data_IF_583761615015
#
_entry.id   IF_583761615015
#
_cell.length_a   1.000
_cell.length_b   1.000
_cell.length_c   1.000
_cell.angle_alpha   90.00
_cell.angle_beta   90.00
_cell.angle_gamma   90.00
#
_symmetry.space_group_name_H-M   'P 1'
#
loop_
_entity.id
_entity.type
_entity.pdbx_description
1 polymer ?
#
# COMPACT_ATOMS: atom_id res chain seq x y z
N UNK A 1 -49.49 -14.84 -23.34
CA UNK A 1 -49.21 -15.01 -21.82
C UNK A 1 -48.72 -16.49 -21.19
N UNK A 2 -47.51 -17.08 -21.01
CA UNK A 2 -47.21 -18.71 -20.62
C UNK A 2 -46.01 -17.83 -19.35
N UNK A 3 -46.66 -18.28 -17.95
CA UNK A 3 -45.54 -17.68 -16.80
C UNK A 3 -44.09 -19.23 -17.03
N UNK A 4 -43.15 -19.10 -17.37
CA UNK A 4 -42.00 -19.90 -16.97
C UNK A 4 -41.89 -20.05 -15.69
N UNK A 5 -42.46 -21.33 -14.73
CA UNK A 5 -42.16 -21.62 -13.65
C UNK A 5 -41.06 -21.82 -13.43
N UNK A 6 -40.07 -21.02 -12.73
CA UNK A 6 -38.58 -21.58 -12.41
C UNK A 6 -39.23 -22.54 -11.17
N UNK A 7 -38.56 -23.78 -11.73
CA UNK A 7 -39.08 -25.00 -10.47
C UNK A 7 -37.77 -25.06 -9.75
N UNK A 8 -37.98 -24.44 -8.81
CA UNK A 8 -37.12 -24.65 -7.27
C UNK A 8 -37.42 -25.90 -6.96
N UNK A 9 -36.51 -26.79 -7.59
CA UNK A 9 -36.25 -27.97 -6.64
C UNK A 9 -36.25 -27.96 -5.22
N UNK A 10 -36.51 -27.93 -4.07
CA UNK A 10 -36.60 -27.60 -2.77
C UNK A 10 -35.88 -29.26 -2.59
N UNK A 11 -34.48 -29.65 -2.90
CA UNK A 11 -33.62 -30.62 -2.46
C UNK A 11 -33.66 -30.73 -0.77
N UNK A 12 -33.93 -31.87 -0.60
CA UNK A 12 -33.52 -31.97 0.91
C UNK A 12 -32.18 -31.48 1.55
N UNK A 13 -32.36 -31.27 2.74
CA UNK A 13 -31.37 -30.24 3.32
C UNK A 13 -29.80 -31.52 3.25
N UNK A 14 -30.30 -32.64 3.55
CA UNK A 14 -29.19 -33.66 3.66
C UNK A 14 -28.02 -33.79 2.23
N UNK A 15 -29.32 -33.70 1.00
CA UNK A 15 -28.08 -33.78 -0.58
C UNK A 15 -28.14 -32.69 -0.57
N UNK A 16 -27.98 -31.57 -0.38
CA UNK A 16 -27.55 -30.41 -0.82
C UNK A 16 -26.73 -30.11 0.32
N UNK A 17 -26.07 -30.94 1.50
CA UNK A 17 -25.20 -30.74 2.28
C UNK A 17 -23.71 -31.42 1.55
N UNK A 18 -24.48 -32.65 0.82
CA UNK A 18 -23.81 -33.63 0.37
C UNK A 18 -23.01 -33.37 -0.96
N UNK A 19 -23.95 -32.60 -1.93
CA UNK A 19 -23.24 -31.69 -2.87
C UNK A 19 -22.34 -30.59 -3.04
N UNK A 20 -22.22 -30.26 -1.37
CA UNK A 20 -21.41 -28.95 -0.86
C UNK A 20 -20.46 -29.35 -0.17
N UNK A 21 -19.99 -30.46 -0.06
CA UNK A 21 -18.84 -31.13 0.29
C UNK A 21 -17.77 -30.83 -0.31
N UNK A 22 -17.55 -31.12 -2.15
CA UNK A 22 -16.64 -30.87 -2.89
C UNK A 22 -15.96 -29.45 -3.02
N UNK A 23 -17.00 -28.18 -2.88
CA UNK A 23 -16.85 -27.25 -2.34
C UNK A 23 -16.11 -26.78 -1.06
N UNK A 24 -16.41 -27.14 -0.44
CA UNK A 24 -15.93 -27.01 1.33
C UNK A 24 -14.49 -27.56 1.33
N UNK A 25 -13.96 -28.72 0.66
CA UNK A 25 -13.03 -29.36 0.48
C UNK A 25 -11.85 -28.65 -0.47
N UNK A 26 -12.32 -27.65 -1.45
CA UNK A 26 -11.96 -26.81 -2.60
C UNK A 26 -11.00 -25.63 -1.67
N UNK A 27 -12.32 -25.61 -0.57
CA UNK A 27 -12.03 -23.80 0.29
C UNK A 27 -10.48 -24.12 1.45
N UNK A 28 -11.06 -25.72 1.88
CA UNK A 28 -10.69 -25.79 2.72
C UNK A 28 -8.77 -25.49 2.73
N UNK A 29 -7.98 -25.76 1.66
CA UNK A 29 -6.72 -25.29 1.62
C UNK A 29 -6.33 -23.71 1.87
N UNK A 30 -7.12 -22.45 1.35
CA UNK A 30 -7.62 -21.54 1.44
C UNK A 30 -7.59 -21.20 2.52
N UNK A 31 -8.41 -21.62 3.39
CA UNK A 31 -9.06 -21.17 4.85
C UNK A 31 -7.69 -21.22 5.99
N UNK A 32 -6.86 -22.95 5.82
CA UNK A 32 -6.07 -23.43 6.33
C UNK A 32 -4.56 -21.98 5.98
N UNK A 33 -4.39 -21.83 4.68
CA UNK A 33 -3.15 -20.67 4.49
C UNK A 33 -3.64 -19.70 5.59
N UNK A 34 -4.81 -19.12 5.62
CA UNK A 34 -5.76 -17.79 5.69
C UNK A 34 -5.37 -18.47 7.05
N UNK A 35 -5.87 -19.14 7.78
CA UNK A 35 -5.27 -19.11 9.55
C UNK A 35 -4.58 -18.80 9.82
N UNK A 36 -3.40 -19.78 9.25
CA UNK A 36 -1.84 -20.16 9.68
C UNK A 36 -1.37 -18.92 9.42
N UNK A 37 -1.70 -18.10 7.78
CA UNK A 37 -0.58 -17.05 7.84
C UNK A 37 -1.39 -15.92 8.41
N UNK A 38 -2.60 -15.25 8.82
CA UNK A 38 -3.42 -14.20 8.63
C UNK A 38 -3.98 -13.70 10.63
N UNK A 39 -4.66 -15.45 11.06
CA UNK A 39 -5.09 -15.46 12.27
C UNK A 39 -4.20 -15.65 13.53
N UNK A 40 -3.25 -16.79 12.89
CA UNK A 40 -2.15 -17.41 13.85
C UNK A 40 -1.54 -16.21 14.35
N UNK A 41 -0.75 -15.07 13.43
CA UNK A 41 0.24 -14.31 14.21
C UNK A 41 -0.91 -13.09 14.83
N UNK A 42 -2.04 -13.05 14.92
CA UNK A 42 -2.77 -11.96 15.79
C UNK A 42 -2.56 -12.59 17.21
N UNK A 43 -2.44 -13.70 17.36
CA UNK A 43 -2.07 -14.13 18.62
C UNK A 43 -0.65 -13.00 19.56
N UNK A 44 0.25 -12.74 18.67
CA UNK A 44 1.33 -12.00 18.56
C UNK A 44 0.93 -10.41 19.35
N UNK A 45 -0.23 -10.25 19.32
CA UNK A 45 -0.92 -8.80 19.91
C UNK A 45 -0.83 -9.19 21.28
N UNK A 46 -0.95 -9.97 22.07
CA UNK A 46 -0.34 -10.14 23.37
C UNK A 46 0.97 -9.49 23.82
N UNK A 47 1.67 -9.77 23.03
CA UNK A 47 3.61 -8.80 23.21
C UNK A 47 3.02 -7.50 23.71
N UNK A 48 2.30 -6.35 23.20
CA UNK A 48 1.81 -5.34 23.60
C UNK A 48 1.29 -4.93 24.64
N UNK A 49 0.76 -5.72 25.52
CA UNK A 49 0.83 -6.03 27.04
C UNK A 49 1.42 -6.79 27.65
N UNK A 50 2.60 -7.06 27.24
CA UNK A 50 3.58 -7.87 28.00
C UNK A 50 5.49 -7.16 28.19
N UNK A 51 6.02 -7.24 29.11
CA UNK A 51 7.49 -6.90 28.68
C UNK A 51 8.30 -8.18 27.97
N UNK A 52 8.16 -8.16 26.72
CA UNK A 52 8.48 -9.03 26.48
C UNK A 52 9.90 -9.34 25.77
N UNK A 53 10.11 -10.84 26.60
CA UNK A 53 11.39 -11.00 26.49
C UNK A 53 11.90 -12.43 25.22
N UNK A 54 12.62 -12.38 24.28
CA UNK A 54 12.57 -12.62 22.98
C UNK A 54 12.67 -14.45 23.28
N UNK A 55 14.13 -14.56 24.22
CA UNK A 55 14.95 -15.53 24.60
C UNK A 55 13.99 -16.58 25.11
N UNK A 56 12.54 -15.95 25.86
CA UNK A 56 12.02 -17.10 26.61
C UNK A 56 10.66 -17.62 25.65
N UNK A 57 10.90 -16.90 23.73
CA UNK A 57 9.71 -17.70 23.25
C UNK A 57 8.78 -17.13 23.59
N UNK A 58 7.47 -17.26 22.19
CA UNK A 58 6.13 -16.59 22.31
C UNK A 58 5.13 -17.37 23.61
N UNK A 59 5.98 -18.68 24.02
CA UNK A 59 5.11 -19.13 24.66
C UNK A 59 5.63 -19.34 26.05
N UNK A 60 6.36 -18.96 26.52
CA UNK A 60 7.12 -18.53 27.97
C UNK A 60 6.31 -17.96 28.59
N UNK A 61 6.94 -17.61 30.10
CA UNK A 61 6.19 -16.78 31.13
C UNK A 61 6.88 -15.34 30.85
N UNK A 62 6.09 -14.39 30.48
CA UNK A 62 6.33 -13.28 30.16
C UNK A 62 5.53 -12.39 31.30
N UNK A 63 6.46 -10.92 32.01
CA UNK A 63 5.61 -10.55 33.01
C UNK A 63 4.56 -9.35 32.25
N UNK A 64 3.63 -9.70 32.70
CA UNK A 64 2.32 -8.66 31.97
C UNK A 64 2.19 -7.38 32.47
N UNK A 65 2.04 -6.15 31.68
CA UNK A 65 2.60 -5.07 32.36
C UNK A 65 1.26 -4.55 31.68
N UNK A 66 0.44 -4.84 31.40
CA UNK A 66 -0.91 -3.86 30.51
C UNK A 66 -0.87 -3.03 29.86
N UNK A 67 -1.79 -1.51 30.06
CA UNK A 67 -0.94 -0.64 29.04
C UNK A 67 0.17 0.16 29.33
N UNK A 68 1.02 -0.09 29.76
CA UNK A 68 2.21 0.54 29.77
C UNK A 68 2.97 0.86 28.41
N UNK A 69 2.99 0.13 27.70
CA UNK A 69 3.47 0.96 26.39
C UNK A 69 2.94 1.91 25.67
N UNK A 70 1.32 1.47 25.54
CA UNK A 70 0.70 2.49 24.92
C UNK A 70 1.00 4.14 26.02
N UNK A 71 1.05 4.05 26.88
CA UNK A 71 0.94 5.15 27.78
C UNK A 71 2.95 5.96 27.31
N UNK A 72 3.33 4.40 27.25
CA UNK A 72 4.94 5.23 27.15
C UNK A 72 5.03 6.27 25.71
N UNK A 73 4.16 4.94 24.65
CA UNK A 73 4.60 5.67 23.27
C UNK A 73 3.93 6.76 22.88
N UNK A 74 2.56 7.10 24.06
CA UNK A 74 1.74 8.11 23.80
C UNK A 74 2.34 9.67 24.12
N UNK A 75 3.28 9.55 25.12
CA UNK A 75 4.42 10.34 25.93
C UNK A 75 5.07 10.63 25.14
N UNK A 76 5.53 9.95 24.25
CA UNK A 76 6.72 10.30 23.16
C UNK A 76 6.77 11.15 23.08
N UNK A 77 8.22 12.32 22.74
CA UNK A 77 8.17 13.38 22.59
C UNK A 77 7.86 13.68 21.08
N UNK A 78 7.52 12.57 19.94
CA UNK A 78 8.07 12.91 18.72
C UNK A 78 6.72 11.84 18.30
N UNK A 79 6.01 11.30 19.16
CA UNK A 79 4.70 10.46 18.56
C UNK A 79 3.68 10.74 17.37
N UNK A 80 3.16 12.03 18.43
CA UNK A 80 2.05 12.77 17.54
C UNK A 80 2.78 13.22 16.44
N UNK A 81 4.04 14.10 16.39
CA UNK A 81 4.57 14.60 15.50
C UNK A 81 4.82 13.73 14.28
N UNK A 82 4.88 12.26 14.80
CA UNK A 82 5.49 11.42 13.52
C UNK A 82 3.79 10.71 13.19
N UNK A 83 2.87 10.91 13.95
CA UNK A 83 1.74 10.66 14.06
C UNK A 83 1.39 11.26 12.59
N UNK A 84 1.31 12.53 12.78
CA UNK A 84 1.00 13.55 12.16
C UNK A 84 1.34 13.58 11.10
N UNK A 85 2.76 13.50 10.76
CA UNK A 85 3.37 13.27 9.50
C UNK A 85 2.89 12.02 8.53
N UNK A 86 2.52 11.08 8.81
CA UNK A 86 2.46 9.61 8.36
C UNK A 86 0.75 10.33 8.01
N UNK A 87 -0.20 10.43 8.83
CA UNK A 87 -1.52 10.97 8.40
C UNK A 87 -1.15 11.99 7.31
N UNK A 88 -0.92 13.23 7.52
CA UNK A 88 -0.84 14.10 6.21
C UNK A 88 -0.11 13.58 4.53
N UNK A 89 0.82 13.21 5.18
CA UNK A 89 1.65 12.22 3.83
C UNK A 89 0.62 11.14 2.95
N UNK A 90 0.14 10.31 4.22
CA UNK A 90 -1.15 9.51 3.34
C UNK A 90 -2.12 10.00 3.03
N UNK A 91 -2.91 11.20 3.78
CA UNK A 91 -3.98 11.99 2.80
C UNK A 91 -3.91 13.05 1.45
N UNK A 92 -2.71 12.95 1.79
CA UNK A 92 -1.60 13.71 0.76
C UNK A 92 -1.75 13.00 -0.56
N UNK A 93 -0.78 11.70 -0.54
CA UNK A 93 -0.65 10.61 -1.50
C UNK A 93 -2.19 10.11 -1.64
N UNK A 94 -2.96 10.35 -1.49
CA UNK A 94 -4.72 9.49 -1.48
C UNK A 94 -5.49 10.71 -2.36
N UNK A 95 -4.91 11.61 -1.95
CA UNK A 95 -6.16 13.08 -2.54
C UNK A 95 -5.33 13.09 -3.97
N UNK A 96 -3.79 13.20 -4.07
CA UNK A 96 -3.87 13.84 -5.36
C UNK A 96 -3.44 12.74 -6.10
N UNK A 97 -3.41 11.38 -5.84
CA UNK A 97 -3.46 10.14 -6.17
C UNK A 97 -4.16 10.20 -7.26
N UNK A 98 -5.57 10.21 -6.62
CA UNK A 98 -7.22 9.90 -6.88
C UNK A 98 -7.05 11.21 -8.01
N UNK A 99 -6.65 12.19 -8.29
CA UNK A 99 -7.11 13.18 -8.56
C UNK A 99 -6.36 13.57 -9.91
N UNK A 100 -4.71 12.68 -9.76
CA UNK A 100 -4.32 12.88 -11.16
C UNK A 100 -4.42 11.59 -12.01
N UNK A 101 -5.05 10.38 -10.69
CA UNK A 101 -5.23 9.23 -11.85
C UNK A 101 -6.50 9.65 -12.77
N UNK A 102 -7.85 10.14 -12.18
CA UNK A 102 -8.50 10.81 -13.04
C UNK A 102 -8.75 11.70 -14.34
N UNK A 103 -8.07 12.50 -13.88
CA UNK A 103 -6.86 13.40 -14.79
C UNK A 103 -6.39 12.88 -15.92
N UNK A 104 -5.77 11.85 -15.13
CA UNK A 104 -4.85 11.52 -16.71
C UNK A 104 -5.86 10.18 -17.53
N UNK A 105 -6.56 9.30 -16.95
CA UNK A 105 -7.75 8.76 -17.33
C UNK A 105 -8.39 8.91 -18.43
N UNK A 106 -8.55 10.49 -17.98
CA UNK A 106 -9.75 11.49 -18.97
C UNK A 106 -8.99 11.88 -20.14
N UNK A 107 -7.63 12.44 -19.74
CA UNK A 107 -6.96 12.81 -20.86
C UNK A 107 -6.27 11.53 -22.04
N UNK A 108 -5.98 10.79 -21.51
CA UNK A 108 -6.04 8.94 -22.63
C UNK A 108 -7.46 8.92 -23.23
N UNK A 109 -8.83 9.29 -22.86
CA UNK A 109 -9.39 8.89 -23.30
C UNK A 109 -10.10 9.71 -24.87
N UNK A 110 -9.55 10.84 -24.19
CA UNK A 110 -9.64 12.07 -25.34
C UNK A 110 -8.85 11.65 -26.92
N UNK A 111 -7.53 10.69 -26.37
CA UNK A 111 -6.20 10.31 -27.21
C UNK A 111 -7.01 9.64 -28.39
N UNK A 112 -7.26 10.08 -29.74
CA UNK A 112 -8.11 9.46 -31.20
C UNK A 112 -7.38 8.64 -31.52
N UNK A 113 -6.23 8.69 -31.66
CA UNK A 113 -4.57 7.44 -32.17
C UNK A 113 -4.79 6.46 -31.46
N UNK A 114 -5.17 4.88 -31.47
CA UNK A 114 -4.97 4.14 -31.18
C UNK A 114 -3.55 3.63 -30.35
N UNK A 115 -2.66 3.92 -31.61
CA UNK A 115 -1.14 3.85 -31.23
C UNK A 115 -0.34 4.64 -30.53
N UNK A 116 -0.86 5.66 -30.32
CA UNK A 116 -0.50 6.76 -29.56
C UNK A 116 -0.75 6.63 -28.14
N UNK A 117 -2.12 5.97 -27.91
CA UNK A 117 -2.80 5.70 -27.04
C UNK A 117 -1.91 4.36 -25.79
N UNK A 118 -2.01 3.40 -26.55
CA UNK A 118 -1.72 2.12 -26.00
C UNK A 118 0.06 2.73 -25.52
N UNK A 119 0.80 3.42 -26.60
CA UNK A 119 1.98 3.71 -25.88
C UNK A 119 2.32 4.48 -24.99
N UNK A 120 1.41 5.76 -24.64
CA UNK A 120 1.90 6.32 -23.51
C UNK A 120 1.28 5.78 -22.25
N UNK A 121 0.10 4.62 -21.76
CA UNK A 121 -0.65 4.20 -21.47
C UNK A 121 0.44 2.93 -20.99
N UNK A 122 1.13 2.30 -22.04
CA UNK A 122 2.48 1.38 -21.67
C UNK A 122 3.65 2.09 -20.83
N UNK A 123 4.26 3.17 -21.21
CA UNK A 123 5.45 4.15 -20.50
C UNK A 123 4.52 4.37 -19.15
N UNK A 124 3.19 5.01 -18.82
CA UNK A 124 2.84 5.30 -17.77
C UNK A 124 2.62 4.17 -17.06
N UNK A 125 2.04 2.87 -17.46
CA UNK A 125 2.27 1.87 -16.44
C UNK A 125 3.38 1.14 -15.83
N UNK A 126 4.70 1.18 -16.49
CA UNK A 126 5.62 0.68 -16.48
C UNK A 126 6.40 1.29 -14.93
N UNK A 127 6.33 2.35 -14.37
CA UNK A 127 7.01 1.92 -13.00
C UNK A 127 6.23 1.12 -11.93
N UNK A 128 5.13 1.33 -12.01
CA UNK A 128 4.12 0.66 -10.99
C UNK A 128 4.89 -1.04 -10.99
N UNK A 129 5.22 -1.54 -12.32
CA UNK A 129 6.19 -2.67 -12.07
C UNK A 129 7.30 -3.18 -11.26
N UNK A 130 8.86 -1.68 -11.48
CA UNK A 130 9.96 -1.25 -10.57
C UNK A 130 9.24 -1.84 -9.28
N UNK A 131 10.49 -2.38 -8.57
CA UNK A 131 10.40 -2.68 -7.13
C UNK A 131 10.65 -1.35 -6.16
N UNK A 132 9.88 -0.95 -4.71
CA UNK A 132 10.63 0.47 -4.49
C UNK A 132 12.16 0.16 -4.23
N UNK A 133 12.76 -0.55 -4.19
CA UNK A 133 14.78 -0.84 -3.71
C UNK A 133 14.96 0.16 -5.09
N UNK A 134 14.51 -0.75 -6.21
CA UNK A 134 15.50 -0.68 -7.77
C UNK A 134 15.12 1.42 -7.86
N UNK A 135 13.67 1.44 -7.35
CA UNK A 135 12.92 2.84 -7.72
C UNK A 135 13.74 4.18 -6.85
N UNK A 136 14.29 3.59 -5.41
CA UNK A 136 14.89 4.79 -4.64
C UNK A 136 16.07 4.72 -4.85
N UNK A 137 16.70 3.87 -5.22
CA UNK A 137 17.98 3.93 -5.90
C UNK A 137 18.24 4.89 -7.39
N UNK A 138 17.28 4.72 -7.96
CA UNK A 138 17.34 6.04 -9.24
C UNK A 138 16.87 6.80 -9.08
N UNK A 139 15.89 7.11 -7.73
CA UNK A 139 15.50 8.52 -7.14
C UNK A 139 16.66 9.45 -6.77
N UNK A 140 17.69 8.32 -5.49
CA UNK A 140 18.84 8.84 -5.24
C UNK A 140 19.56 9.79 -6.29
N UNK A 141 20.02 8.96 -7.35
CA UNK A 141 20.75 9.61 -8.16
C UNK A 141 20.50 10.34 -8.76
N UNK A 142 19.02 10.34 -9.02
CA UNK A 142 18.55 11.31 -10.18
C UNK A 142 18.19 13.22 -8.91
N UNK A 143 18.25 12.48 -7.75
CA UNK A 143 17.76 14.06 -7.47
C UNK A 143 18.52 14.13 -6.06
N UNK A 144 20.19 13.47 -6.42
CA UNK A 144 21.22 13.83 -5.61
C UNK A 144 22.00 15.37 -5.39
N UNK A 145 21.85 16.33 -4.68
CA UNK A 145 22.16 17.69 -4.65
C UNK A 145 23.67 17.35 -5.45
N UNK A 146 24.04 16.59 -5.90
CA UNK A 146 25.85 17.00 -6.26
C UNK A 146 26.09 16.30 -7.74
N UNK A 147 25.20 15.53 -8.23
CA UNK A 147 25.33 14.96 -9.33
C UNK A 147 24.26 14.60 -10.01
N UNK A 148 22.60 14.88 -9.24
CA UNK A 148 22.19 14.96 -10.19
C UNK A 148 20.97 15.39 -10.92
N UNK A 149 20.66 15.07 -12.03
CA UNK A 149 19.81 15.55 -12.95
C UNK A 149 19.21 16.46 -12.63
N UNK A 150 18.09 16.92 -11.94
CA UNK A 150 16.90 17.67 -11.93
C UNK A 150 18.13 18.39 -11.00
N UNK A 151 18.85 18.50 -9.66
CA UNK A 151 19.77 19.60 -9.48
C UNK A 151 20.42 20.65 -10.49
N UNK A 152 20.72 19.53 -11.74
CA UNK A 152 21.55 20.01 -13.06
C UNK A 152 20.94 20.91 -13.37
N UNK A 153 19.39 20.74 -13.79
CA UNK A 153 18.59 21.33 -14.25
C UNK A 153 18.10 22.78 -13.47
N UNK A 154 18.29 22.76 -11.99
CA UNK A 154 17.78 23.61 -11.45
C UNK A 154 18.97 25.08 -11.33
N UNK A 155 20.18 24.56 -11.39
CA UNK A 155 21.19 25.05 -11.49
C UNK A 155 21.34 26.01 -12.59
N UNK A 156 21.16 25.07 -13.39
CA UNK A 156 21.31 25.63 -15.21
C UNK A 156 20.14 26.79 -15.42
N UNK A 157 18.64 26.53 -14.57
CA UNK A 157 18.27 28.15 -14.62
C UNK A 157 18.51 29.06 -13.55
N UNK A 158 19.74 29.12 -12.58
CA UNK A 158 19.79 30.46 -12.21
C UNK A 158 19.32 30.09 -10.57
N UNK A 159 19.08 28.72 -10.37
CA UNK A 159 18.76 28.07 -8.83
C UNK A 159 19.86 27.48 -8.10
N UNK A 160 19.01 27.72 -7.08
CA UNK A 160 20.52 26.91 -6.44
C UNK A 160 20.31 25.12 -5.60
N UNK A 161 21.03 24.29 -5.53
CA UNK A 161 21.09 22.91 -5.71
C UNK A 161 19.94 22.60 -4.09
N UNK A 162 19.32 21.58 -4.31
CA UNK A 162 17.81 21.38 -3.26
C UNK A 162 18.60 19.50 -2.66
N UNK A 163 18.77 20.02 -1.87
CA UNK A 163 18.51 18.37 -0.97
C UNK A 163 16.98 17.73 -0.65
N UNK A 164 16.77 17.19 -1.80
CA UNK A 164 15.26 16.53 -1.89
C UNK A 164 15.17 15.91 -0.56
N UNK A 165 15.73 14.77 -0.49
CA UNK A 165 15.61 13.66 0.49
C UNK A 165 16.73 13.81 1.76
N UNK A 166 16.86 15.11 2.13
CA UNK A 166 17.87 15.20 3.35
C UNK A 166 17.04 16.44 4.02
N UNK A 167 16.50 17.80 3.25
CA UNK A 167 16.24 18.32 3.79
C UNK A 167 14.23 18.39 4.19
N UNK A 168 13.60 19.06 5.42
CA UNK A 168 12.62 18.55 6.37
C UNK A 168 11.49 19.43 5.16
N UNK A 169 11.91 20.42 4.03
CA UNK A 169 10.70 21.16 3.41
C UNK A 169 10.35 20.27 2.42
N UNK A 170 11.45 19.77 1.59
CA UNK A 170 11.05 18.93 0.39
C UNK A 170 10.80 17.50 0.26
N UNK A 171 11.16 17.38 1.43
CA UNK A 171 11.18 15.58 1.45
C UNK A 171 9.61 14.98 1.67
N UNK A 172 8.75 15.44 2.30
CA UNK A 172 7.14 15.22 2.39
C UNK A 172 6.71 15.40 0.58
N UNK A 173 7.05 16.26 -0.06
CA UNK A 173 6.30 16.56 -1.34
C UNK A 173 7.36 15.25 -2.44
N UNK A 174 8.24 15.18 -2.02
CA UNK A 174 9.08 14.31 -2.98
C UNK A 174 8.90 12.88 -2.85
N UNK A 175 7.98 12.72 -1.38
CA UNK A 175 7.90 11.39 -1.09
C UNK A 175 6.70 10.81 -1.85
N UNK A 176 5.70 12.60 -2.01
CA UNK A 176 4.19 12.05 -1.98
C UNK A 176 4.15 11.89 -4.26
N UNK A 177 5.11 13.08 -4.14
CA UNK A 177 5.10 12.79 -6.03
C UNK A 177 5.59 11.49 -6.59
N UNK A 178 6.82 11.25 -5.67
CA UNK A 178 7.77 9.94 -6.40
C UNK A 178 6.64 8.77 -6.14
N UNK A 179 6.00 9.01 -5.69
CA UNK A 179 4.79 7.92 -4.71
C UNK A 179 3.44 7.37 -6.43
N UNK A 180 2.81 8.69 -6.21
CA UNK A 180 1.99 9.36 -7.03
C UNK A 180 2.72 8.99 -8.35
N UNK A 181 3.42 9.01 -9.16
CA UNK A 181 4.37 8.81 -10.34
C UNK A 181 4.70 6.96 -10.43
N UNK A 182 4.69 6.62 -9.72
CA UNK A 182 5.10 5.30 -9.38
C UNK A 182 3.64 4.19 -10.02
N UNK A 183 2.66 4.67 -9.09
CA UNK A 183 1.00 4.19 -9.00
C UNK A 183 -0.01 4.96 -9.90
N UNK A 184 -0.06 5.67 -10.21
CA UNK A 184 -0.96 6.64 -10.89
C UNK A 184 -1.09 6.30 -11.84
N UNK A 185 -0.78 5.69 -12.64
CA UNK A 185 -0.62 4.83 -14.18
C UNK A 185 -1.71 4.10 -13.81
N UNK A 186 -0.89 2.86 -12.88
CA UNK A 186 -1.99 1.17 -12.67
C UNK A 186 -3.55 1.93 -11.41
N UNK A 187 -3.37 2.82 -10.96
CA UNK A 187 -4.99 3.25 -10.60
C UNK A 187 -5.91 3.42 -11.54
N UNK A 188 -6.01 3.74 -12.53
CA UNK A 188 -7.25 3.75 -13.97
C UNK A 188 -7.40 2.22 -14.30
#
# INVERSE_FOLDING_TARGET
>A
MQKQKFMETKRRPAQRLKQSVPFYLMLLPGMVLLFLFNYLPLYGWKIAFQKFIPAKGLFGEQKWVGTYWFKYIANYPDFLRALRNTLLISFEKLALGLVIAIIFSILINEIRNSKLKRTVQTIVYLPHFLSWIILSGVLIDILSPSTGIVNKLITAMGGQSVFFLGDNRFFQGTMVVTDIWKEFGFNT
#
